data_IF_714863130706
#
_entry.id   IF_714863130706
#
_cell.length_a   1.000
_cell.length_b   1.000
_cell.length_c   1.000
_cell.angle_alpha   90.00
_cell.angle_beta   90.00
_cell.angle_gamma   90.00
#
_symmetry.space_group_name_H-M   'P 1'
#
loop_
_entity.id
_entity.type
_entity.pdbx_description
1 polymer ?
#
# COMPACT_ATOMS: atom_id res chain seq x y z
N UNK A 1 8.65 36.71 -0.79
CA UNK A 1 7.31 36.10 -1.54
C UNK A 1 6.47 35.32 -0.95
N UNK A 2 5.78 35.75 -0.15
CA UNK A 2 4.58 35.02 0.67
C UNK A 2 4.67 33.57 0.72
N UNK A 3 4.65 32.66 1.25
CA UNK A 3 4.26 30.99 1.56
C UNK A 3 2.94 31.12 1.66
N UNK A 4 2.52 30.56 0.62
CA UNK A 4 1.42 29.96 0.35
C UNK A 4 0.93 29.01 1.55
N UNK A 5 -0.35 29.38 1.96
CA UNK A 5 -1.44 28.69 3.05
C UNK A 5 -1.10 27.25 2.76
N UNK A 6 -1.42 26.27 3.66
CA UNK A 6 -0.90 24.61 3.31
C UNK A 6 -2.16 24.43 2.63
N UNK A 7 -3.78 25.20 2.21
CA UNK A 7 -4.53 24.77 1.79
C UNK A 7 -4.43 25.27 0.05
N UNK A 8 -3.03 26.44 -0.47
CA UNK A 8 -3.30 26.59 -1.71
C UNK A 8 -2.27 25.70 -2.42
N UNK A 9 -1.32 24.79 -1.76
CA UNK A 9 -0.53 24.09 -2.25
C UNK A 9 -1.02 22.80 -2.63
N UNK A 10 -2.44 22.09 -2.58
CA UNK A 10 -2.38 20.82 -2.65
C UNK A 10 -4.06 20.89 -2.80
N UNK A 11 -4.28 20.36 -4.07
CA UNK A 11 -5.30 20.38 -4.55
C UNK A 11 -6.58 19.01 -4.07
N UNK A 12 -5.95 17.62 -3.97
CA UNK A 12 -6.31 16.87 -3.39
C UNK A 12 -6.69 16.54 -2.14
N UNK A 13 -5.77 17.97 -0.84
CA UNK A 13 -5.74 17.70 0.40
C UNK A 13 -7.06 18.73 0.54
N UNK A 14 -7.08 19.38 -0.04
CA UNK A 14 -8.39 20.70 -0.17
C UNK A 14 -9.53 19.56 -0.71
N UNK A 15 -9.87 19.22 -1.47
CA UNK A 15 -10.96 18.35 -2.03
C UNK A 15 -10.85 16.99 -1.22
N UNK A 16 -9.98 16.61 -0.34
CA UNK A 16 -10.51 15.42 0.68
C UNK A 16 -11.12 16.07 2.01
N UNK A 17 -11.02 17.88 2.34
CA UNK A 17 -11.79 18.56 2.94
C UNK A 17 -12.80 18.99 2.65
N UNK A 18 -13.30 19.34 1.49
CA UNK A 18 -14.36 19.21 0.96
C UNK A 18 -15.39 18.51 1.00
N UNK A 19 -14.97 17.29 0.65
CA UNK A 19 -16.08 15.84 0.40
C UNK A 19 -15.57 15.11 2.28
N UNK A 20 -14.99 15.73 3.40
CA UNK A 20 -15.41 14.87 4.02
C UNK A 20 -14.39 13.51 4.54
N UNK A 21 -13.35 13.48 3.64
CA UNK A 21 -12.30 12.37 3.64
C UNK A 21 -11.44 13.03 5.01
N UNK A 22 -10.99 11.96 5.86
CA UNK A 22 -9.57 11.90 6.75
C UNK A 22 -8.28 12.41 6.13
N UNK A 23 -8.08 11.55 4.51
CA UNK A 23 -7.21 11.84 4.01
C UNK A 23 -7.36 12.20 2.48
N UNK A 24 -6.21 13.07 1.80
CA UNK A 24 -6.02 12.97 0.35
C UNK A 24 -6.10 11.58 -0.26
N UNK A 25 -5.24 10.53 0.22
CA UNK A 25 -5.32 9.24 -0.27
C UNK A 25 -6.31 8.47 -0.64
N UNK A 26 -7.60 8.75 0.16
CA UNK A 26 -8.76 8.21 -0.28
C UNK A 26 -8.57 8.01 -1.86
N UNK A 27 -9.09 9.49 -2.57
CA UNK A 27 -8.90 9.54 -4.15
C UNK A 27 -7.50 8.27 -4.92
N UNK A 28 -6.31 8.21 -3.94
CA UNK A 28 -5.41 6.97 -4.62
C UNK A 28 -6.51 6.12 -4.80
N UNK A 29 -6.94 5.10 -3.97
CA UNK A 29 -7.74 4.08 -4.06
C UNK A 29 -9.36 4.01 -5.08
N UNK A 30 -9.85 5.28 -5.18
CA UNK A 30 -11.01 5.70 -5.84
C UNK A 30 -9.97 5.35 -6.90
N UNK A 31 -8.86 6.20 -7.72
CA UNK A 31 -8.96 6.33 -8.69
C UNK A 31 -8.07 4.92 -9.35
N UNK A 32 -7.42 3.83 -8.86
CA UNK A 32 -7.09 2.55 -8.59
C UNK A 32 -8.32 1.53 -8.52
N UNK A 33 -10.00 2.39 -8.11
CA UNK A 33 -10.81 1.49 -8.88
C UNK A 33 -11.37 1.62 -10.10
N UNK A 34 -11.46 3.18 -10.17
CA UNK A 34 -11.81 3.80 -11.68
C UNK A 34 -10.88 2.69 -12.90
N UNK A 35 -9.64 2.08 -12.56
CA UNK A 35 -8.93 1.66 -13.75
C UNK A 35 -9.13 -0.05 -13.15
N UNK A 36 -9.34 -0.27 -12.57
CA UNK A 36 -9.10 -1.70 -12.20
C UNK A 36 -10.41 -2.67 -11.77
N UNK A 37 -11.46 -1.81 -11.54
CA UNK A 37 -12.99 -2.24 -10.82
C UNK A 37 -12.78 -3.37 -9.54
N UNK A 38 -11.31 -3.04 -8.54
CA UNK A 38 -11.43 -3.93 -8.00
C UNK A 38 -12.62 -3.79 -6.59
N UNK A 39 -13.80 -3.12 -6.52
CA UNK A 39 -14.49 -3.04 -6.03
C UNK A 39 -15.86 -4.39 -6.69
N UNK A 40 -15.69 -4.53 -7.88
CA UNK A 40 -16.67 -5.03 -8.37
C UNK A 40 -16.67 -6.43 -7.69
N UNK A 41 -18.04 -7.22 -7.10
CA UNK A 41 -18.37 -8.29 -6.37
C UNK A 41 -18.16 -8.72 -5.13
N UNK A 42 -17.38 -7.49 -4.99
CA UNK A 42 -16.61 -7.63 -3.28
C UNK A 42 -17.95 -7.46 -2.32
N UNK A 43 -17.59 -8.73 -1.35
CA UNK A 43 -18.32 -8.27 -0.22
C UNK A 43 -17.51 -8.48 1.34
N UNK A 44 -16.02 -8.81 1.24
CA UNK A 44 -15.09 -9.12 2.84
C UNK A 44 -14.02 -8.13 1.93
N UNK A 45 -13.82 -7.19 2.40
CA UNK A 45 -12.36 -7.08 2.54
C UNK A 45 -11.78 -6.33 3.78
N UNK A 46 -10.33 -6.59 3.57
CA UNK A 46 -9.45 -6.37 4.66
C UNK A 46 -8.38 -5.27 4.54
N UNK A 47 -8.20 -3.96 5.42
CA UNK A 47 -7.71 -2.81 4.99
C UNK A 47 -6.44 -2.72 6.10
N UNK A 48 -5.23 -2.90 6.06
CA UNK A 48 -4.09 -3.23 6.29
C UNK A 48 -3.59 -1.59 7.04
N UNK A 49 -2.77 -1.27 7.96
CA UNK A 49 -2.04 -0.22 8.46
C UNK A 49 -3.16 0.69 8.00
N UNK A 50 -4.47 0.97 8.34
CA UNK A 50 -5.34 1.71 8.12
C UNK A 50 -5.33 3.09 8.39
N UNK A 51 -4.89 3.37 9.40
CA UNK A 51 -5.17 4.46 10.45
C UNK A 51 -3.97 5.62 9.47
N UNK A 52 -5.04 6.60 9.23
CA UNK A 52 -6.09 7.29 10.22
C UNK A 52 -7.68 7.12 9.69
N UNK A 53 -7.58 6.05 8.32
CA UNK A 53 -8.67 5.55 7.68
C UNK A 53 -9.13 6.07 6.61
N UNK A 54 -8.71 6.41 5.75
CA UNK A 54 -9.05 7.32 4.46
C UNK A 54 -9.45 6.25 3.60
N UNK A 55 -8.68 5.16 3.66
CA UNK A 55 -9.45 3.79 2.44
C UNK A 55 -10.31 3.36 3.42
N UNK A 56 -10.96 2.83 4.74
CA UNK A 56 -11.16 2.70 5.18
C UNK A 56 -12.81 3.13 4.87
N UNK A 57 -12.80 4.50 4.88
CA UNK A 57 -14.03 5.22 4.62
C UNK A 57 -14.09 5.22 2.67
N UNK A 58 -13.34 4.91 2.04
CA UNK A 58 -13.62 5.08 0.20
C UNK A 58 -14.76 3.50 0.69
N UNK A 59 -13.81 2.31 1.12
CA UNK A 59 -14.62 0.91 1.49
C UNK A 59 -15.54 0.92 2.04
N UNK A 60 -16.25 1.69 3.24
CA UNK A 60 -17.47 2.05 3.75
C UNK A 60 -18.12 2.74 3.08
N UNK A 61 -18.03 3.84 1.97
CA UNK A 61 -19.14 4.42 0.78
C UNK A 61 -19.43 4.26 -0.30
N UNK A 62 -18.37 2.96 -0.48
CA UNK A 62 -18.36 2.50 -1.92
C UNK A 62 -19.26 1.18 -2.03
N UNK A 63 -18.88 0.16 -0.21
CA UNK A 63 -19.56 -1.27 -0.63
C UNK A 63 -20.38 -1.35 0.36
N UNK A 64 -20.21 -0.61 1.62
CA UNK A 64 -21.52 -0.81 3.43
C UNK A 64 -22.39 0.23 2.69
N UNK A 65 -22.38 1.62 2.51
CA UNK A 65 -23.58 2.44 2.91
C UNK A 65 -24.06 2.17 1.50
N UNK A 66 -23.73 2.19 0.33
CA UNK A 66 -24.84 1.74 -0.82
C UNK A 66 -25.72 0.32 -0.70
N UNK A 67 -24.79 -0.64 -0.25
CA UNK A 67 -25.77 -1.57 0.15
C UNK A 67 -26.94 -1.96 1.59
N UNK A 68 -26.42 -0.58 2.26
CA UNK A 68 -27.31 -0.45 3.63
C UNK A 68 -28.24 0.39 3.01
N UNK A 69 -27.84 0.87 2.27
CA UNK A 69 -29.64 2.29 1.78
C UNK A 69 -30.26 1.10 1.09
N UNK A 70 -29.69 0.22 0.31
CA UNK A 70 -30.57 -0.61 -0.71
C UNK A 70 -31.29 -1.55 0.18
N UNK A 71 -31.09 -2.13 0.75
CA UNK A 71 -30.81 -3.56 1.70
C UNK A 71 -32.44 -3.04 2.64
N UNK A 72 -33.72 -3.17 2.32
CA UNK A 72 -34.87 -2.58 2.85
C UNK A 72 -35.18 -3.69 4.32
N UNK A 73 -34.38 -4.91 4.22
CA UNK A 73 -34.66 -5.99 5.22
C UNK A 73 -33.43 -6.75 4.81
N UNK A 74 -32.08 -7.09 5.88
CA UNK A 74 -31.32 -8.34 6.69
C UNK A 74 -30.03 -7.88 6.47
N UNK A 75 -28.95 -7.57 7.86
CA UNK A 75 -28.17 -7.15 8.09
C UNK A 75 -27.25 -8.27 7.66
N UNK A 76 -27.11 -9.57 7.22
CA UNK A 76 -26.49 -10.93 6.60
C UNK A 76 -25.92 -9.91 5.06
N UNK A 77 -26.29 -9.61 4.38
CA UNK A 77 -26.03 -9.28 3.13
C UNK A 77 -25.04 -8.37 3.15
N UNK A 78 -24.91 -7.59 3.77
CA UNK A 78 -23.95 -6.66 4.20
C UNK A 78 -22.92 -6.79 3.82
N UNK A 79 -21.80 -5.91 3.53
CA UNK A 79 -20.51 -5.98 2.67
C UNK A 79 -19.84 -6.05 4.22
N UNK A 80 -18.82 -7.10 5.04
CA UNK A 80 -18.10 -6.39 6.04
C UNK A 80 -16.49 -5.75 5.29
N UNK A 81 -16.17 -5.33 6.37
CA UNK A 81 -15.30 -4.32 6.16
C UNK A 81 -14.05 -4.57 7.71
N UNK A 82 -12.88 -5.19 7.37
CA UNK A 82 -12.11 -4.97 9.04
C UNK A 82 -10.59 -4.02 8.42
N UNK A 83 -10.74 -3.47 8.97
CA UNK A 83 -9.46 -2.38 9.45
C UNK A 83 -8.55 -2.65 10.43
N UNK A 84 -7.68 -2.39 10.25
CA UNK A 84 -6.79 -3.20 10.88
C UNK A 84 -5.06 -2.25 10.89
N UNK A 85 -5.11 -2.07 12.15
CA UNK A 85 -3.38 -0.98 12.64
C UNK A 85 -3.30 -1.15 13.85
N UNK A 86 -1.46 -0.85 14.57
CA UNK A 86 -1.24 -0.51 15.96
C UNK A 86 -1.88 0.59 16.16
N UNK A 87 -2.35 1.61 15.32
CA UNK A 87 -3.00 3.29 16.16
C UNK A 87 -3.91 3.17 16.18
N UNK A 88 -4.76 3.58 17.08
CA UNK A 88 -5.94 3.71 17.41
C UNK A 88 -6.94 4.27 16.27
N UNK A 89 -7.74 4.03 15.65
CA UNK A 89 -8.34 4.98 14.71
C UNK A 89 -9.98 5.35 15.50
N UNK A 90 -10.55 6.94 14.63
CA UNK A 90 -11.58 6.96 15.07
C UNK A 90 -12.63 5.90 14.53
N UNK A 91 -13.85 5.66 14.68
CA UNK A 91 -14.93 5.16 14.35
C UNK A 91 -15.32 5.27 12.79
N UNK A 92 -15.55 4.08 11.89
CA UNK A 92 -15.81 4.51 10.73
C UNK A 92 -17.28 3.88 10.57
N UNK A 93 -18.87 3.91 10.20
CA UNK A 93 -19.35 3.34 9.64
C UNK A 93 -19.53 1.89 9.14
N UNK A 94 -19.62 1.05 9.02
CA UNK A 94 -19.42 -0.20 8.26
C UNK A 94 -18.25 -0.68 8.71
N UNK A 95 -17.39 0.10 9.48
CA UNK A 95 -15.75 -1.01 9.11
C UNK A 95 -15.88 -1.57 10.74
N UNK A 96 -15.40 -2.40 11.21
CA UNK A 96 -14.87 -3.02 12.13
C UNK A 96 -13.26 -3.02 12.39
N UNK A 97 -12.88 -2.32 13.55
CA UNK A 97 -11.55 -1.85 13.60
C UNK A 97 -11.15 -2.58 14.45
N UNK A 98 -10.13 -3.16 14.09
CA UNK A 98 -8.67 -4.38 15.20
C UNK A 98 -7.85 -3.66 15.22
N UNK A 99 -7.41 -3.44 16.56
CA UNK A 99 -6.08 -2.84 17.10
C UNK A 99 -5.18 -4.00 16.82
N UNK A 100 -4.06 -4.42 16.07
CA UNK A 100 -3.30 -5.49 16.32
C UNK A 100 -2.11 -5.53 14.89
N UNK A 101 -1.01 -6.46 15.04
CA UNK A 101 -0.10 -6.20 14.55
C UNK A 101 -0.18 -7.53 13.20
N UNK A 102 -0.19 -6.82 11.90
CA UNK A 102 -0.29 -7.42 10.52
C UNK A 102 0.79 -8.14 10.71
N UNK A 103 2.21 -8.61 11.28
CA UNK A 103 2.88 -9.61 11.51
C UNK A 103 2.40 -11.15 12.33
N UNK A 104 1.13 -10.71 13.13
CA UNK A 104 1.00 -11.33 14.32
C UNK A 104 -0.24 -12.59 13.21
N UNK A 105 0.19 -13.64 13.86
CA UNK A 105 -1.15 -14.91 13.43
C UNK A 105 -2.53 -14.52 13.91
N UNK A 106 -2.37 -14.47 15.11
CA UNK A 106 -3.40 -13.86 16.06
C UNK A 106 -4.41 -12.95 15.22
N UNK A 107 -3.68 -12.03 14.69
CA UNK A 107 -4.35 -10.67 13.95
C UNK A 107 -4.94 -11.62 12.85
N UNK A 108 -4.36 -12.91 12.03
CA UNK A 108 -5.56 -13.24 11.10
C UNK A 108 -6.50 -13.88 11.15
N UNK A 109 -6.21 -14.31 12.42
CA UNK A 109 -7.52 -15.57 13.22
C UNK A 109 -8.72 -14.55 13.64
N UNK A 110 -8.32 -13.51 14.16
CA UNK A 110 -9.17 -12.36 14.36
C UNK A 110 -9.70 -12.20 13.28
N UNK A 111 -9.52 -11.89 12.11
CA UNK A 111 -10.02 -10.96 10.64
C UNK A 111 -10.96 -12.21 10.62
N UNK A 112 -10.59 -13.42 10.09
CA UNK A 112 -11.41 -14.73 9.63
C UNK A 112 -12.24 -15.31 10.61
N UNK A 113 -12.35 -14.84 12.27
CA UNK A 113 -13.17 -14.70 12.61
C UNK A 113 -15.04 -13.66 12.49
N UNK A 114 -14.24 -12.89 12.45
CA UNK A 114 -15.11 -11.45 11.71
C UNK A 114 -15.95 -11.43 10.38
N UNK A 115 -15.47 -12.39 9.68
CA UNK A 115 -16.10 -12.87 8.81
C UNK A 115 -16.27 -14.17 8.69
N UNK A 116 -16.56 -15.07 10.00
CA UNK A 116 -17.54 -16.51 10.21
C UNK A 116 -16.61 -17.51 9.58
N UNK A 117 -15.38 -17.58 9.21
CA UNK A 117 -14.45 -18.39 8.84
C UNK A 117 -14.43 -18.28 7.62
N UNK A 118 -15.09 -17.33 7.04
CA UNK A 118 -15.11 -16.73 4.96
C UNK A 118 -13.63 -15.83 4.91
N UNK A 119 -12.60 -16.19 3.82
CA UNK A 119 -12.01 -15.44 3.52
C UNK A 119 -12.63 -14.32 2.53
N UNK A 120 -11.53 -13.29 2.70
CA UNK A 120 -11.76 -11.66 2.06
C UNK A 120 -11.22 -11.85 0.34
N UNK A 121 -12.18 -11.12 0.05
CA UNK A 121 -12.16 -11.07 -1.47
C UNK A 121 -11.09 -9.80 -2.00
N UNK A 122 -11.19 -9.17 -1.26
CA UNK A 122 -9.93 -7.56 -1.64
C UNK A 122 -9.15 -7.53 0.04
N UNK A 123 -7.91 -7.57 -0.36
CA UNK A 123 -6.87 -6.55 1.07
C UNK A 123 -6.75 -5.67 0.00
N UNK A 124 -6.46 -4.41 1.19
CA UNK A 124 -5.49 -3.24 0.58
C UNK A 124 -4.62 -2.90 1.63
N UNK A 125 -3.31 -2.30 1.55
CA UNK A 125 -2.70 -1.58 2.43
C UNK A 125 -2.31 -0.61 2.04
N UNK A 126 -2.76 1.07 2.63
CA UNK A 126 -1.59 2.63 1.84
C UNK A 126 -0.32 2.52 3.19
N UNK A 127 0.12 1.58 3.81
CA UNK A 127 0.74 1.95 4.86
C UNK A 127 1.89 2.08 4.01
N UNK A 128 2.70 3.06 5.07
CA UNK A 128 4.07 3.70 5.01
C UNK A 128 5.20 3.58 6.01
N UNK A 129 6.13 3.09 6.05
CA UNK A 129 7.18 3.96 7.10
C UNK A 129 7.57 4.88 7.09
N UNK A 130 7.70 5.44 8.47
CA UNK A 130 8.35 7.21 8.31
C UNK A 130 9.86 7.07 7.09
N UNK A 131 9.53 8.08 6.67
CA UNK A 131 10.14 8.42 5.16
C UNK A 131 11.66 9.27 5.18
N UNK A 132 12.63 8.74 5.46
CA UNK A 132 13.66 9.36 5.73
C UNK A 132 14.67 10.47 5.06
N UNK A 133 14.05 10.07 3.49
CA UNK A 133 14.79 10.95 2.59
C UNK A 133 15.61 10.32 2.04
N UNK A 134 16.27 9.26 2.20
CA UNK A 134 17.41 8.44 1.58
C UNK A 134 16.40 7.50 0.74
N UNK A 135 16.33 7.51 -0.04
CA UNK A 135 15.32 6.72 -1.70
C UNK A 135 15.33 5.14 -0.76
N UNK A 136 17.04 4.65 -1.59
CA UNK A 136 16.83 3.29 -1.03
C UNK A 136 16.82 2.79 -0.19
N UNK A 137 16.97 3.21 1.08
CA UNK A 137 16.20 2.73 2.75
C UNK A 137 15.03 2.74 2.72
N UNK A 138 14.21 4.08 2.27
CA UNK A 138 12.97 4.18 2.04
C UNK A 138 12.44 2.72 1.24
N UNK A 139 12.92 2.58 0.10
CA UNK A 139 12.43 1.43 -0.84
C UNK A 139 12.27 0.11 0.23
N UNK A 140 13.50 0.03 0.23
CA UNK A 140 13.73 -1.40 1.35
C UNK A 140 12.24 -1.83 2.39
N UNK A 141 12.26 -0.53 3.17
CA UNK A 141 11.76 -0.62 4.36
C UNK A 141 10.21 -0.46 3.80
N UNK A 142 9.56 0.09 2.80
CA UNK A 142 8.65 0.47 2.61
C UNK A 142 8.20 -1.52 1.78
N UNK A 143 9.29 -2.39 1.33
CA UNK A 143 8.96 -3.32 0.62
C UNK A 143 8.88 -4.27 1.33
N UNK A 144 9.88 -4.65 2.97
CA UNK A 144 9.48 -5.26 4.13
C UNK A 144 8.33 -5.03 4.07
N UNK A 145 7.87 -3.95 4.41
CA UNK A 145 6.53 -3.60 4.88
C UNK A 145 5.44 -4.75 4.28
N UNK A 146 5.33 -4.69 2.77
CA UNK A 146 4.93 -5.09 1.84
C UNK A 146 4.49 -6.94 2.21
N UNK A 147 6.14 -7.12 2.26
CA UNK A 147 6.37 -8.78 2.48
C UNK A 147 5.68 -8.85 3.43
N UNK A 148 5.84 -8.15 4.94
CA UNK A 148 4.95 -8.80 5.95
C UNK A 148 3.46 -8.34 6.03
N UNK A 149 2.67 -7.30 5.04
CA UNK A 149 1.26 -7.67 4.24
C UNK A 149 1.15 -9.07 3.76
N UNK A 150 2.08 -9.25 2.63
CA UNK A 150 1.72 -10.54 1.99
C UNK A 150 1.27 -11.49 2.79
N UNK A 151 2.48 -11.57 3.89
CA UNK A 151 2.11 -12.85 5.12
C UNK A 151 0.16 -13.09 5.70
N UNK A 152 -0.15 -12.28 6.08
CA UNK A 152 -1.69 -11.64 6.44
C UNK A 152 -2.45 -12.23 5.30
N UNK A 153 -1.99 -11.36 4.12
CA UNK A 153 -2.64 -11.78 2.79
C UNK A 153 -2.78 -13.20 2.26
N UNK A 154 -1.64 -14.00 2.34
CA UNK A 154 -2.11 -15.54 2.30
C UNK A 154 -3.06 -16.38 3.10
N UNK A 155 -3.16 -15.95 4.31
CA UNK A 155 -3.88 -16.56 5.27
C UNK A 155 -5.81 -15.88 4.80
N UNK A 156 -5.84 -14.84 4.99
CA UNK A 156 -7.25 -14.24 4.78
C UNK A 156 -7.89 -14.17 3.18
N UNK A 157 -6.84 -14.01 2.56
CA UNK A 157 -7.52 -13.65 0.56
C UNK A 157 -8.08 -14.81 0.41
N UNK A 158 -9.10 -14.99 -0.28
CA UNK A 158 -9.22 -16.09 -1.22
C UNK A 158 -8.81 -16.01 -2.07
N UNK A 159 -9.02 -17.42 -2.64
CA UNK A 159 -8.54 -17.93 -4.14
C UNK A 159 -9.04 -16.89 -5.22
N UNK A 160 -8.34 -16.25 -6.24
CA UNK A 160 -9.15 -15.05 -6.88
C UNK A 160 -9.59 -14.13 -6.30
N UNK A 161 -8.68 -14.02 -5.41
CA UNK A 161 -8.81 -12.28 -4.63
C UNK A 161 -7.95 -11.31 -5.38
N UNK A 162 -8.03 -9.98 -5.06
CA UNK A 162 -7.79 -9.09 -5.43
C UNK A 162 -6.88 -8.77 -3.61
N UNK A 163 -5.25 -8.22 -4.09
CA UNK A 163 -4.73 -7.38 -3.25
C UNK A 163 -3.76 -6.23 -4.14
N UNK A 164 -4.18 -5.35 -3.22
CA UNK A 164 -3.46 -3.63 -3.26
C UNK A 164 -2.70 -3.30 -2.39
N UNK A 165 -1.57 -2.66 -2.47
CA UNK A 165 -0.64 -2.36 -1.42
C UNK A 165 -0.05 -0.85 -2.36
N UNK A 166 0.65 -0.26 -1.55
CA UNK A 166 1.16 1.02 -1.28
C UNK A 166 2.85 0.33 -1.39
N UNK A 167 3.38 0.78 -2.95
CA UNK A 167 5.09 0.16 -2.80
C UNK A 167 5.57 2.46 -3.12
N UNK A 168 7.06 2.03 -3.02
CA UNK A 168 8.20 2.54 -3.39
C UNK A 168 8.54 2.21 -4.60
N UNK A 169 8.62 2.88 -5.66
CA UNK A 169 9.51 2.45 -6.53
C UNK A 169 10.75 3.07 -7.05
N UNK A 170 11.85 2.28 -6.63
CA UNK A 170 13.08 2.84 -7.31
C UNK A 170 14.15 1.36 -7.46
N UNK A 171 15.08 1.23 -7.46
CA UNK A 171 16.35 -0.02 -7.72
C UNK A 171 15.92 -1.54 -7.43
N UNK A 172 14.89 -1.41 -6.79
CA UNK A 172 14.92 -3.20 -6.28
C UNK A 172 13.35 -3.34 -6.50
N UNK A 173 12.76 -2.69 -6.97
CA UNK A 173 11.25 -2.94 -7.59
C UNK A 173 10.99 -4.39 -8.04
N UNK A 174 11.66 -4.87 -9.25
CA UNK A 174 11.97 -5.61 -9.91
C UNK A 174 11.63 -7.06 -9.08
N UNK A 175 12.46 -6.97 -7.59
CA UNK A 175 12.23 -8.21 -6.55
C UNK A 175 10.76 -8.18 -6.29
N UNK A 176 10.32 -7.27 -5.46
CA UNK A 176 9.45 -7.03 -5.28
C UNK A 176 8.06 -8.03 -6.00
N UNK A 177 8.09 -6.96 -7.53
CA UNK A 177 7.71 -7.87 -8.45
C UNK A 177 7.43 -9.13 -8.42
N UNK A 178 8.71 -9.67 -8.57
CA UNK A 178 8.76 -11.72 -8.59
C UNK A 178 8.04 -11.64 -7.67
N UNK A 179 8.28 -11.64 -6.21
CA UNK A 179 7.55 -12.21 -5.04
C UNK A 179 5.81 -11.98 -5.52
N UNK A 180 5.67 -10.69 -5.81
CA UNK A 180 4.22 -11.18 -5.60
C UNK A 180 3.73 -12.06 -6.73
N UNK A 181 4.13 -12.04 -7.88
CA UNK A 181 3.74 -12.82 -8.95
C UNK A 181 3.74 -14.48 -8.76
N UNK A 182 4.19 -14.31 -7.78
CA UNK A 182 4.83 -16.36 -7.07
C UNK A 182 3.01 -16.82 -6.50
N UNK A 183 2.09 -15.27 -6.62
CA UNK A 183 1.35 -15.57 -5.26
C UNK A 183 -0.02 -14.96 -6.46
N UNK A 184 0.17 -14.09 -7.72
CA UNK A 184 -0.69 -13.78 -8.14
C UNK A 184 -0.27 -13.58 -9.67
N UNK A 185 -1.94 -14.23 -10.02
CA UNK A 185 -2.02 -14.02 -11.65
C UNK A 185 -1.60 -12.72 -12.77
N UNK A 186 -1.95 -11.79 -12.28
CA UNK A 186 -1.69 -10.39 -12.85
C UNK A 186 -0.83 -9.87 -12.04
N UNK A 187 0.04 -8.89 -11.65
CA UNK A 187 0.87 -7.76 -10.80
C UNK A 187 0.83 -6.53 -12.16
N UNK A 188 0.54 -6.02 -11.51
CA UNK A 188 0.47 -4.07 -12.19
C UNK A 188 1.35 -3.49 -10.89
N UNK A 189 2.31 -2.65 -11.43
CA UNK A 189 2.16 -1.69 -10.86
C UNK A 189 1.38 -0.28 -11.59
N UNK A 190 0.91 0.43 -10.24
CA UNK A 190 -0.32 1.67 -10.91
C UNK A 190 0.42 2.72 -10.03
N UNK A 191 0.15 3.67 -10.85
CA UNK A 191 0.29 5.40 -9.97
C UNK A 191 -1.02 6.06 -10.44
N UNK A 192 -1.73 6.49 -9.31
CA UNK A 192 -2.85 7.42 -9.28
C UNK A 192 -2.51 8.85 -9.59
N UNK A 193 -3.20 9.49 -10.23
CA UNK A 193 -2.72 10.95 -10.17
C UNK A 193 -2.88 11.72 -9.13
N UNK A 194 -3.64 11.50 -8.37
CA UNK A 194 -3.80 12.33 -6.65
C UNK A 194 -2.65 11.64 -5.97
N UNK A 195 -1.11 11.01 -6.55
CA UNK A 195 -0.08 10.59 -6.14
C UNK A 195 1.03 11.51 -6.89
N UNK A 196 1.72 12.11 -6.50
CA UNK A 196 2.92 13.24 -6.56
C UNK A 196 3.28 12.19 -8.10
N UNK A 197 3.58 13.17 -8.73
CA UNK A 197 5.08 12.64 -10.00
C UNK A 197 6.47 12.71 -9.32
N UNK A 198 6.26 13.89 -8.80
CA UNK A 198 7.78 13.68 -7.70
C UNK A 198 7.66 13.14 -6.42
N UNK A 199 6.98 12.15 -6.40
CA UNK A 199 6.98 11.13 -5.79
C UNK A 199 7.52 9.47 -6.00
N UNK A 200 8.05 8.99 -5.65
CA UNK A 200 8.07 7.41 -5.75
C UNK A 200 7.54 6.59 -5.28
N UNK A 201 6.39 7.12 -5.26
CA UNK A 201 5.10 6.46 -4.40
C UNK A 201 4.38 5.96 -5.63
N UNK A 202 4.06 4.21 -5.75
CA UNK A 202 3.27 3.86 -6.97
C UNK A 202 2.27 2.97 -5.71
N UNK A 203 1.68 2.19 -6.58
CA UNK A 203 0.57 1.09 -5.82
C UNK A 203 1.04 -0.29 -6.78
N UNK A 204 1.06 -1.93 -6.44
CA UNK A 204 0.75 -2.67 -6.29
C UNK A 204 -0.60 -3.06 -6.46
N UNK A 205 -0.99 -3.52 -8.02
CA UNK A 205 -2.44 -3.93 -7.82
C UNK A 205 -1.97 -5.45 -8.48
N UNK A 206 -2.52 -6.35 -7.28
CA UNK A 206 -2.33 -7.81 -7.71
C UNK A 206 -3.59 -8.17 -7.70
N UNK A 207 -3.78 -9.33 -8.82
CA UNK A 207 -5.17 -10.07 -9.32
C UNK A 207 -4.86 -11.43 -9.71
N UNK A 208 -6.35 -11.52 -8.96
CA UNK A 208 -5.99 -13.34 -9.26
C UNK A 208 -5.55 -13.95 -8.45
N UNK A 209 -5.64 -13.66 -7.12
CA UNK A 209 -4.29 -14.95 -5.76
C UNK A 209 -4.71 -16.29 -6.25
N UNK A 210 -3.35 -16.49 -6.27
CA UNK A 210 -3.34 -18.05 -7.00
C UNK A 210 -2.05 -18.49 -6.04
N UNK A 211 -1.86 -19.16 -4.87
CA UNK A 211 -0.76 -19.76 -4.51
C UNK A 211 -0.30 -20.74 -5.28
N UNK A 212 1.23 -20.77 -4.93
CA UNK A 212 1.65 -22.02 -5.49
C UNK A 212 0.87 -23.76 -4.80
N UNK A 213 0.49 -24.76 -5.84
CA UNK A 213 0.09 -25.88 -4.88
C UNK A 213 1.10 -26.40 -3.95
N UNK A 214 -0.06 -26.60 -2.85
CA UNK A 214 0.95 -27.40 -1.60
C UNK A 214 1.60 -26.47 -0.56
N UNK A 215 1.53 -25.20 -1.10
CA UNK A 215 1.75 -23.83 -0.38
C UNK A 215 1.04 -23.92 0.95
N UNK A 216 1.99 -23.94 1.97
CA UNK A 216 1.14 -23.76 3.67
C UNK A 216 1.70 -22.16 3.93
N UNK A 217 0.18 -21.17 4.18
CA UNK A 217 0.54 -20.26 4.65
C UNK A 217 1.57 -20.23 5.58
N UNK A 218 1.42 -20.92 6.78
CA UNK A 218 2.57 -21.01 8.00
C UNK A 218 3.74 -21.33 8.03
N UNK A 219 4.00 -21.27 6.85
CA UNK A 219 5.79 -21.33 6.21
C UNK A 219 6.22 -20.08 6.30
N UNK A 220 5.02 -19.26 5.73
CA UNK A 220 5.59 -17.72 6.10
C UNK A 220 5.99 -17.05 7.44
N UNK A 221 5.05 -17.26 7.97
CA UNK A 221 5.37 -16.69 9.41
C UNK A 221 6.07 -17.17 9.98
N UNK A 222 6.70 -18.61 10.14
CA UNK A 222 7.98 -18.84 10.53
C UNK A 222 8.90 -18.79 9.90
N UNK A 223 9.18 -18.17 8.59
CA UNK A 223 10.13 -17.38 8.32
C UNK A 223 10.41 -15.89 8.58
N UNK A 224 9.39 -15.30 8.87
CA UNK A 224 9.31 -13.96 9.37
C UNK A 224 10.08 -14.00 10.67
N UNK A 225 9.07 -14.65 11.80
CA UNK A 225 9.61 -15.18 13.36
C UNK A 225 11.22 -15.30 13.28
N UNK A 226 11.60 -15.99 12.64
CA UNK A 226 12.80 -16.38 12.45
C UNK A 226 13.88 -15.55 11.97
N UNK A 227 13.59 -14.43 11.18
CA UNK A 227 14.02 -13.56 10.74
C UNK A 227 14.25 -12.12 11.49
N UNK A 228 13.10 -12.23 12.17
CA UNK A 228 12.93 -11.02 13.18
C UNK A 228 13.78 -11.47 14.71
N UNK A 229 14.61 -12.89 14.31
CA UNK A 229 15.40 -13.11 15.75
C UNK A 229 16.74 -13.24 15.57
N UNK A 230 17.29 -11.85 15.94
CA UNK A 230 19.17 -11.14 15.74
C UNK A 230 19.68 -12.46 16.25
N UNK A 231 19.40 -13.35 16.55
CA UNK A 231 20.72 -14.59 16.71
C UNK A 231 20.01 -16.06 15.86
N UNK A 232 19.14 -15.51 14.93
CA UNK A 232 18.70 -16.90 14.18
C UNK A 232 19.93 -17.19 12.71
N UNK A 233 20.15 -18.32 12.54
CA UNK A 233 20.64 -18.70 11.54
C UNK A 233 19.77 -18.50 9.92
N UNK A 234 21.01 -17.02 9.34
CA UNK A 234 19.65 -16.42 8.12
C UNK A 234 20.25 -17.57 7.15
N UNK A 235 20.52 -18.50 6.67
CA UNK A 235 20.42 -19.62 5.59
C UNK A 235 19.17 -20.01 5.34
N UNK A 236 18.25 -19.53 6.37
CA UNK A 236 17.28 -20.36 6.18
C UNK A 236 15.58 -19.27 5.70
N UNK A 237 15.81 -18.24 5.73
CA UNK A 237 14.75 -16.94 5.02
C UNK A 237 14.74 -17.64 3.93
N UNK A 238 14.38 -18.12 2.61
CA UNK A 238 14.76 -17.93 1.67
C UNK A 238 13.78 -19.35 0.93
N UNK A 239 13.23 -20.13 1.89
CA UNK A 239 12.06 -21.66 1.69
C UNK A 239 11.35 -21.55 0.69
N UNK A 240 10.64 -20.30 0.27
CA UNK A 240 9.65 -19.68 -0.32
C UNK A 240 9.77 -20.35 -1.68
N UNK A 241 10.84 -20.77 -2.29
CA UNK A 241 10.88 -20.98 -3.89
C UNK A 241 11.03 -22.69 -4.48
N UNK A 242 11.09 -23.58 -3.35
CA UNK A 242 11.08 -24.57 -3.67
C UNK A 242 10.53 -25.44 -5.17
N UNK A 243 8.99 -24.95 -5.62
CA UNK A 243 8.50 -25.39 -6.49
C UNK A 243 8.33 -24.55 -7.67
N UNK A 244 9.08 -23.01 -7.65
CA UNK A 244 8.54 -22.27 -8.38
C UNK A 244 9.09 -22.62 -10.06
N UNK A 245 8.16 -22.79 -10.98
CA UNK A 245 8.95 -23.14 -12.47
C UNK A 245 8.86 -21.75 -12.90
N UNK A 246 10.14 -21.48 -13.19
CA UNK A 246 10.26 -19.98 -13.49
C UNK A 246 10.72 -20.06 -15.48
N UNK A 247 9.87 -18.83 -16.22
CA UNK A 247 10.25 -18.76 -17.90
C UNK A 247 11.15 -19.54 -18.09
N UNK A 248 11.30 -20.14 -19.69
CA UNK A 248 12.48 -20.59 -20.23
C UNK A 248 13.74 -19.41 -20.34
N UNK A 249 14.47 -19.94 -19.72
CA UNK A 249 15.83 -19.18 -19.74
C UNK A 249 16.26 -18.78 -18.64
N UNK A 250 15.31 -18.61 -16.92
CA UNK A 250 15.95 -17.92 -15.80
C UNK A 250 16.36 -18.85 -15.27
N UNK A 251 17.61 -18.14 -14.71
CA UNK A 251 18.78 -18.96 -13.56
C UNK A 251 18.34 -18.44 -12.53
N UNK A 252 18.44 -19.44 -11.43
CA UNK A 252 17.86 -19.22 -10.24
C UNK A 252 19.42 -18.52 -9.43
N UNK A 253 20.54 -18.97 -10.31
CA UNK A 253 22.08 -18.60 -9.90
C UNK A 253 22.17 -16.91 -9.58
N UNK A 254 21.13 -16.44 -10.68
CA UNK A 254 21.24 -14.66 -10.58
C UNK A 254 20.34 -14.51 -9.43
N UNK A 255 19.91 -15.08 -8.91
CA UNK A 255 18.56 -14.69 -7.56
C UNK A 255 19.72 -14.70 -6.79
N UNK A 256 20.55 -15.61 -6.29
CA UNK A 256 21.29 -16.16 -4.86
C UNK A 256 22.28 -14.65 -5.26
N UNK A 257 22.99 -14.79 -6.31
CA UNK A 257 23.73 -13.23 -6.25
C UNK A 257 23.33 -11.99 -6.06
N UNK A 258 22.00 -11.94 -6.45
CA UNK A 258 21.08 -10.73 -6.08
C UNK A 258 20.98 -10.45 -4.39
N UNK A 259 20.62 -11.46 -3.57
CA UNK A 259 20.52 -11.56 -2.03
C UNK A 259 22.10 -11.94 -2.03
N UNK A 260 23.49 -12.25 -2.04
CA UNK A 260 24.31 -12.64 -1.44
C UNK A 260 25.28 -10.70 -1.25
N UNK A 261 24.50 -9.80 -2.76
CA UNK A 261 25.50 -9.07 -2.72
C UNK A 261 24.20 -7.75 -1.92
N UNK A 262 22.99 -7.72 -1.84
CA UNK A 262 21.96 -7.15 -0.56
C UNK A 262 22.10 -7.16 0.64
N UNK A 263 23.25 -8.30 0.95
CA UNK A 263 23.66 -8.36 2.52
C UNK A 263 24.99 -8.01 2.49
N UNK A 264 25.89 -7.62 1.71
CA UNK A 264 27.25 -7.24 2.01
C UNK A 264 26.94 -5.65 1.77
N UNK A 265 27.34 -5.20 3.10
CA UNK A 265 27.32 -3.77 3.13
C UNK A 265 28.77 -3.19 3.32
N UNK A 266 29.14 -3.84 2.51
CA UNK A 266 31.17 -2.88 2.05
C UNK A 266 31.54 -3.47 0.32
N UNK A 267 30.19 -3.65 -0.56
CA UNK A 267 30.14 -3.69 -1.98
C UNK A 267 30.65 -2.09 -2.29
N UNK A 268 31.99 -1.64 -3.33
CA UNK A 268 31.94 -0.80 -3.91
C UNK A 268 30.95 -0.30 -4.65
N UNK A 269 30.61 0.90 -4.51
CA UNK A 269 29.42 1.87 -4.83
C UNK A 269 29.93 2.16 -6.65
N UNK A 270 30.20 1.79 -7.49
CA UNK A 270 30.35 2.40 -8.63
C UNK A 270 30.10 1.10 -9.65
N UNK A 271 29.45 0.61 -9.64
CA UNK A 271 28.05 -0.86 -10.61
C UNK A 271 26.67 -0.05 -10.10
N UNK A 272 26.21 0.97 -9.53
CA UNK A 272 25.42 1.34 -9.68
C UNK A 272 23.72 2.06 -10.99
N UNK A 273 25.20 1.82 -12.01
CA UNK A 273 24.40 2.50 -12.98
C UNK A 273 24.00 1.16 -14.32
N UNK A 274 24.02 0.17 -13.75
CA UNK A 274 23.35 -0.78 -14.68
C UNK A 274 22.32 -1.61 -14.59
N UNK A 275 21.33 -1.98 -15.01
CA UNK A 275 20.20 -2.62 -15.00
C UNK A 275 20.76 -4.35 -14.86
N UNK A 276 20.70 -4.46 -13.74
CA UNK A 276 21.54 -5.84 -13.13
C UNK A 276 20.47 -6.82 -13.65
N UNK A 277 19.57 -6.88 -13.99
CA UNK A 277 18.71 -7.82 -14.87
C UNK A 277 18.99 -8.04 -16.57
N UNK A 278 20.23 -8.97 -16.95
CA UNK A 278 20.55 -9.04 -18.95
C UNK A 278 19.29 -10.04 -19.54
N UNK A 279 19.44 -9.91 -20.64
CA UNK A 279 18.89 -10.45 -21.67
C UNK A 279 17.22 -10.93 -21.50
N UNK A 280 16.82 -12.33 -21.05
CA UNK A 280 15.39 -12.63 -21.04
C UNK A 280 15.10 -12.59 -19.50
N UNK A 281 16.34 -12.19 -18.38
CA UNK A 281 15.72 -11.76 -17.19
C UNK A 281 15.34 -10.50 -17.09
N UNK A 282 15.73 -9.63 -17.82
CA UNK A 282 15.03 -8.22 -18.26
C UNK A 282 13.64 -8.12 -17.89
N UNK A 283 13.02 -8.06 -16.90
CA UNK A 283 11.34 -8.13 -16.38
C UNK A 283 11.27 -6.73 -16.87
N UNK A 284 9.78 -6.61 -17.67
CA UNK A 284 8.91 -5.26 -17.99
C UNK A 284 8.05 -5.37 -17.10
N UNK A 285 7.67 -5.32 -16.11
CA UNK A 285 6.79 -4.49 -14.93
C UNK A 285 5.83 -3.61 -15.51
N UNK A 286 4.70 -4.67 -16.11
CA UNK A 286 3.58 -3.62 -16.23
C UNK A 286 3.04 -2.34 -15.89
N UNK A 287 3.01 -1.15 -16.14
CA UNK A 287 3.09 0.38 -15.30
C UNK A 287 1.90 0.77 -15.67
N UNK A 288 0.97 1.06 -15.06
CA UNK A 288 0.26 2.16 -15.26
C UNK A 288 -0.05 3.27 -14.86
N UNK A 289 -0.91 4.37 -15.71
CA UNK A 289 -0.95 5.48 -14.97
C UNK A 289 -2.62 5.76 -14.91
N UNK A 290 -3.36 5.90 -13.69
CA UNK A 290 -4.38 5.64 -13.87
C UNK A 290 -5.19 7.25 -13.75
N UNK A 291 -6.30 7.14 -15.01
CA UNK A 291 -7.28 8.31 -15.08
C UNK A 291 -6.85 8.86 -16.09
N UNK A 292 -7.45 10.01 -16.68
CA UNK A 292 -7.68 10.87 -17.85
C UNK A 292 -6.43 11.92 -17.95
N UNK A 293 -6.18 12.72 -18.91
CA UNK A 293 -5.29 13.63 -19.67
C UNK A 293 -6.16 14.90 -18.82
N UNK A 294 -7.06 15.04 -18.04
CA UNK A 294 -8.17 16.55 -17.64
C UNK A 294 -8.30 17.02 -16.11
N UNK A 295 -7.34 16.07 -15.80
CA UNK A 295 -7.45 15.97 -14.22
C UNK A 295 -6.62 17.17 -13.52
N UNK A 296 -6.62 17.43 -12.34
CA UNK A 296 -6.10 18.58 -11.97
C UNK A 296 -4.06 17.45 -11.55
N UNK A 297 -3.29 18.18 -12.02
CA UNK A 297 -2.04 17.92 -11.57
C UNK A 297 -1.62 18.01 -9.98
N UNK A 298 -0.87 17.32 -9.49
CA UNK A 298 -0.21 16.78 -7.60
C UNK A 298 0.04 17.46 -7.54
N UNK A 299 1.23 17.77 -8.47
CA UNK A 299 2.77 18.92 -8.06
C UNK A 299 2.26 20.07 -8.02
N UNK A 300 1.10 20.52 -8.86
CA UNK A 300 1.05 22.11 -9.03
C UNK A 300 0.00 22.49 -7.94
N UNK A 301 -0.33 23.97 -7.62
CA UNK A 301 -0.71 24.86 -6.60
C UNK A 301 -1.60 25.25 -7.70
N UNK A 302 -3.28 25.21 -7.11
CA UNK A 302 -4.64 26.07 -8.09
C UNK A 302 -4.74 27.05 -6.69
N UNK A 303 -5.31 28.23 -7.28
CA UNK A 303 -5.97 29.41 -6.53
C UNK A 303 -6.78 28.60 -5.60
N UNK A 304 -7.39 29.15 -4.61
CA UNK A 304 -8.79 28.88 -3.75
C UNK A 304 -9.77 29.54 -5.02
N UNK A 305 -10.65 28.39 -5.04
CA UNK A 305 -12.22 29.09 -5.58
C UNK A 305 -12.95 30.38 -4.94
N UNK A 306 -13.64 31.64 -5.24
CA UNK A 306 -13.74 32.69 -4.44
C UNK A 306 -15.15 32.25 -4.30
N UNK A 307 -15.69 31.26 -5.10
CA UNK A 307 -17.05 30.43 -4.69
C UNK A 307 -16.89 28.78 -5.63
N UNK A 308 -17.90 28.16 -4.71
CA UNK A 308 -17.95 26.77 -4.88
C UNK A 308 -18.50 26.51 -6.28
N UNK A 309 -19.14 25.66 -6.81
CA UNK A 309 -19.25 25.34 -8.08
C UNK A 309 -20.78 25.17 -8.51
N UNK A 310 -21.11 25.23 -6.74
CA UNK A 310 -22.51 25.68 -6.34
C UNK A 310 -22.78 26.87 -5.95
N UNK A 311 -22.37 27.85 -6.16
CA UNK A 311 -22.51 29.23 -5.41
C UNK A 311 -22.37 29.83 -4.15
N UNK A 312 -22.13 29.09 -3.11
CA UNK A 312 -21.35 28.86 -2.01
C UNK A 312 -20.19 29.53 -1.70
N UNK A 313 -19.70 29.91 -0.51
CA UNK A 313 -18.49 30.16 -0.40
C UNK A 313 -17.65 28.97 0.23
N UNK A 314 -16.55 28.73 -0.18
CA UNK A 314 -15.24 27.97 0.01
C UNK A 314 -15.82 27.71 1.42
N UNK A 315 -15.80 26.27 1.84
CA UNK A 315 -15.82 25.94 3.54
C UNK A 315 -14.95 24.12 3.45
N UNK A 316 -14.00 24.51 4.04
CA UNK A 316 -12.65 23.29 4.48
C UNK A 316 -13.71 22.50 5.87
N UNK A 317 -13.89 21.38 5.59
CA UNK A 317 -14.10 20.62 6.95
C UNK A 317 -12.96 20.00 7.48
N UNK A 318 -12.90 20.08 8.67
CA UNK A 318 -11.81 19.75 9.31
C UNK A 318 -11.96 18.04 9.47
N UNK A 319 -11.18 17.11 9.42
CA UNK A 319 -11.23 15.84 9.05
C UNK A 319 -11.12 15.19 10.94
N UNK A 320 -12.27 14.11 10.97
CA UNK A 320 -12.58 13.73 12.15
C UNK A 320 -11.53 13.05 12.85
N UNK A 321 -10.32 12.39 12.40
CA UNK A 321 -8.57 12.23 13.26
C UNK A 321 -7.46 12.98 11.49
N UNK A 322 -7.04 13.17 12.00
CA UNK A 322 -5.87 13.51 10.98
C UNK A 322 -5.05 12.40 11.42
N UNK A 323 -3.75 12.23 10.59
CA UNK A 323 -2.30 11.15 10.93
C UNK A 323 -2.14 11.26 11.65
N UNK A 324 -1.68 10.48 13.31
CA UNK A 324 -1.27 10.66 14.13
C UNK A 324 0.61 11.49 13.89
N UNK A 325 1.02 10.39 13.10
CA UNK A 325 2.51 10.63 12.72
C UNK A 325 2.21 10.05 11.26
N UNK A 326 2.67 11.51 10.15
CA UNK A 326 2.36 11.26 9.29
C UNK A 326 3.97 11.18 8.52
N UNK A 327 4.02 9.60 7.78
CA UNK A 327 5.57 9.29 7.29
C UNK A 327 6.48 10.16 6.96
N UNK A 328 5.81 11.93 6.48
CA UNK A 328 7.10 12.69 6.35
C UNK A 328 7.44 13.88 6.96
N UNK A 329 7.21 13.30 8.53
CA UNK A 329 6.95 14.28 10.22
C UNK A 329 9.12 14.40 10.21
N UNK A 330 9.28 13.02 10.24
CA UNK A 330 10.15 13.12 10.59
C UNK A 330 11.78 13.99 9.75
N UNK A 331 11.31 13.35 8.10
CA UNK A 331 12.26 14.46 7.04
C UNK A 331 12.18 15.52 7.16
N UNK A 332 10.67 16.26 7.37
CA UNK A 332 10.59 17.80 7.77
C UNK A 332 11.55 17.97 9.18
N UNK A 333 11.71 17.56 10.00
CA UNK A 333 11.48 17.85 11.02
C UNK A 333 13.58 17.72 11.12
N UNK A 334 13.94 17.05 10.37
CA UNK A 334 15.73 16.63 10.04
C UNK A 334 15.85 17.89 9.30
N UNK A 335 15.32 18.21 8.01
CA UNK A 335 15.20 19.73 7.45
C UNK A 335 15.45 20.73 7.89
N UNK A 336 14.30 21.33 8.62
CA UNK A 336 14.45 22.61 9.94
C UNK A 336 15.83 22.08 10.40
N UNK A 337 15.88 21.36 11.17
CA UNK A 337 16.95 21.46 12.02
C UNK A 337 18.41 21.35 11.02
N UNK A 338 18.55 20.80 10.11
CA UNK A 338 19.90 21.24 8.86
C UNK A 338 20.24 22.41 8.50
N UNK A 339 18.70 23.28 8.52
CA UNK A 339 18.67 24.47 7.67
C UNK A 339 18.72 25.55 8.95
N UNK A 340 18.90 25.17 10.15
CA UNK A 340 18.93 26.03 11.48
C UNK A 340 20.63 26.26 11.66
N UNK A 341 21.41 25.63 11.23
CA UNK A 341 23.02 25.31 10.82
C UNK A 341 23.78 26.49 10.11
N UNK A 342 22.81 27.00 9.53
CA UNK A 342 23.52 28.04 8.19
C UNK A 342 23.56 29.58 8.70
N UNK A 343 23.49 29.90 9.78
CA UNK A 343 23.60 31.24 10.41
C UNK A 343 24.01 30.86 11.86
N UNK A 344 25.69 30.57 11.83
CA UNK A 344 26.37 30.42 13.26
C UNK A 344 27.86 31.11 12.61
#
# INVERSE_FOLDING_TARGET
MGKASKDKRDIYYRKAKEEGWRARSAFKLLQIDEEFNIFEGVKRVVDLCAAPGSWSQVLSRKLYLPAKAAAQSRDEELPLIVAIDLQPMASIEGVIQVQGDITSARTAEVVIKHFDGCKADLVVCDGAPDVTGLHDMDEFVQSQLILAALTIVTHVLRVGGKFIAKIFRGKDTSLLYCQLKMFFSTVTFAKPKSSRNSSIEAFAVCENYNPPEGFDPNNLYKLLEKAGNPYGDDSEAFAVCENYNPPEGFDPNNLYKLLEKAGNPYGDDSDCCSAWLEGPNKLYIPFLACGDLSGYDADQSYPLPKVDADGTSYQSLEPVQPPIAPPYKTAIELKKSSHGMKDV
#
